data_IF_415685624956
#
_entry.id   IF_415685624956
#
_cell.length_a   1.000
_cell.length_b   1.000
_cell.length_c   1.000
_cell.angle_alpha   90.00
_cell.angle_beta   90.00
_cell.angle_gamma   90.00
#
_symmetry.space_group_name_H-M   'P 1'
#
loop_
_entity.id
_entity.type
_entity.pdbx_description
1 polymer ?
#
# COMPACT_ATOMS: atom_id res chain seq x y z
N UNK A 1 23.21 -15.09 -15.78
CA UNK A 1 22.55 -14.23 -14.31
C UNK A 1 21.26 -14.05 -15.12
N UNK A 2 20.34 -14.74 -14.38
CA UNK A 2 19.28 -15.04 -14.91
C UNK A 2 18.18 -12.95 -14.38
N UNK A 3 17.69 -13.16 -14.85
CA UNK A 3 17.24 -11.49 -15.28
C UNK A 3 16.70 -11.20 -14.02
N UNK A 4 16.93 -10.28 -13.37
CA UNK A 4 16.86 -9.17 -11.72
C UNK A 4 15.68 -8.11 -12.20
N UNK A 5 14.41 -9.41 -12.33
CA UNK A 5 13.00 -8.44 -12.31
C UNK A 5 12.08 -8.83 -11.58
N UNK A 6 10.92 -8.32 -10.69
CA UNK A 6 10.02 -8.89 -10.08
C UNK A 6 9.26 -9.68 -11.04
N UNK A 7 9.18 -10.59 -11.10
CA UNK A 7 8.32 -11.80 -11.51
C UNK A 7 6.78 -12.04 -11.29
N UNK A 8 5.76 -12.41 -11.85
CA UNK A 8 4.56 -12.78 -11.70
C UNK A 8 4.46 -13.91 -10.62
N UNK A 9 5.24 -14.89 -10.34
CA UNK A 9 4.95 -15.74 -9.39
C UNK A 9 5.40 -15.35 -7.97
N UNK A 10 6.47 -14.16 -8.04
CA UNK A 10 6.82 -13.52 -7.03
C UNK A 10 5.94 -12.50 -6.46
N UNK A 11 5.09 -11.80 -7.27
CA UNK A 11 3.91 -10.79 -7.23
C UNK A 11 2.41 -11.93 -6.63
N UNK A 12 2.50 -13.00 -6.75
CA UNK A 12 1.72 -13.88 -6.41
C UNK A 12 1.33 -13.83 -5.01
N UNK A 13 2.88 -13.87 -4.84
CA UNK A 13 3.06 -14.46 -3.11
C UNK A 13 2.66 -12.67 -2.27
N UNK A 14 2.74 -13.46 -1.03
CA UNK A 14 1.98 -12.32 0.01
C UNK A 14 3.51 -11.01 0.69
N UNK A 15 4.63 -11.85 0.36
CA UNK A 15 5.97 -10.74 0.46
C UNK A 15 5.70 -9.77 -0.41
N UNK A 16 5.92 -10.41 -2.12
CA UNK A 16 5.06 -9.49 -3.20
C UNK A 16 5.00 -8.51 -3.39
N UNK A 17 3.36 -8.93 -3.00
CA UNK A 17 2.22 -8.14 -2.48
C UNK A 17 2.71 -7.01 -1.66
N UNK A 18 2.91 -7.35 -0.30
CA UNK A 18 3.03 -6.00 0.50
C UNK A 18 4.45 -5.26 -0.59
N UNK A 19 5.76 -5.87 -0.89
CA UNK A 19 6.75 -4.89 -1.35
C UNK A 19 6.47 -3.97 -2.86
N UNK A 20 5.69 -4.88 -3.36
CA UNK A 20 4.63 -4.01 -4.27
C UNK A 20 3.96 -2.78 -4.39
N UNK A 21 2.88 -3.06 -3.27
CA UNK A 21 2.17 -1.84 -2.39
C UNK A 21 2.46 -1.02 -1.76
N UNK A 22 3.84 -1.55 -0.78
CA UNK A 22 4.96 -0.63 -0.20
C UNK A 22 5.41 0.23 -1.19
N UNK A 23 5.85 -0.08 -2.31
CA UNK A 23 6.53 1.36 -3.69
C UNK A 23 5.03 1.85 -3.95
N UNK A 24 4.60 1.37 -4.20
CA UNK A 24 2.95 1.93 -5.40
C UNK A 24 2.76 2.72 -4.26
N UNK A 25 2.45 2.87 -2.81
CA UNK A 25 1.22 3.73 -1.90
C UNK A 25 2.70 4.45 -1.46
N UNK A 26 3.79 4.50 -1.29
CA UNK A 26 5.03 5.70 -1.09
C UNK A 26 5.50 6.77 -2.61
N UNK A 27 4.92 5.78 -3.83
CA UNK A 27 5.06 6.52 -4.69
C UNK A 27 3.79 7.54 -5.13
N UNK A 28 2.12 7.22 -4.53
CA UNK A 28 1.43 7.55 -4.41
C UNK A 28 1.07 8.75 -3.28
N UNK A 29 2.05 8.75 -2.09
CA UNK A 29 1.83 9.65 -0.52
C UNK A 29 2.41 11.14 -1.21
N UNK A 30 3.00 11.26 -2.14
CA UNK A 30 3.57 12.42 -2.65
C UNK A 30 2.46 13.42 -3.26
N UNK A 31 1.81 12.32 -4.01
CA UNK A 31 0.59 13.09 -5.17
C UNK A 31 -0.94 13.48 -4.55
N UNK A 32 -1.26 12.27 -3.42
CA UNK A 32 -1.99 12.03 -2.85
C UNK A 32 -2.28 13.22 -1.60
N UNK A 33 -1.22 13.56 -0.69
CA UNK A 33 -1.08 14.31 0.31
C UNK A 33 -1.34 15.62 -0.37
N UNK A 34 -1.03 16.07 -1.25
CA UNK A 34 -1.32 17.46 -1.66
C UNK A 34 -2.51 17.80 -2.58
N UNK A 35 -3.58 17.02 -2.40
CA UNK A 35 -4.90 17.09 -2.61
C UNK A 35 -6.06 16.30 -1.83
N UNK A 36 -5.48 15.44 -1.01
CA UNK A 36 -6.67 14.77 0.21
C UNK A 36 -6.28 14.73 1.77
N UNK A 37 -6.98 14.56 2.50
CA UNK A 37 -6.95 14.50 3.99
C UNK A 37 -6.15 13.02 3.99
N UNK A 38 -5.52 12.96 5.62
CA UNK A 38 -4.72 11.84 5.24
C UNK A 38 -5.31 10.65 5.69
N UNK A 39 -6.48 10.23 5.61
CA UNK A 39 -7.58 9.20 5.53
C UNK A 39 -7.69 8.74 4.52
N UNK A 40 -8.23 9.83 3.84
CA UNK A 40 -8.07 9.09 2.32
C UNK A 40 -7.17 8.57 1.82
N UNK A 41 -6.04 9.09 1.92
CA UNK A 41 -4.87 8.55 1.58
C UNK A 41 -4.77 6.94 1.77
N UNK A 42 -5.26 6.52 3.39
CA UNK A 42 -5.00 4.77 4.03
C UNK A 42 -6.11 4.11 2.85
N UNK A 43 -7.48 5.03 2.69
CA UNK A 43 -8.36 4.12 1.48
C UNK A 43 -7.79 3.99 0.38
N UNK A 44 -6.99 4.88 -0.23
CA UNK A 44 -6.83 4.64 -1.87
C UNK A 44 -5.26 3.62 -1.33
N UNK A 45 -4.58 3.48 -0.68
CA UNK A 45 -3.64 2.42 0.18
C UNK A 45 -4.33 1.11 -0.35
N UNK A 46 -5.47 1.15 0.39
CA UNK A 46 -6.13 0.16 0.73
C UNK A 46 -6.59 -0.20 -0.88
N UNK A 47 -7.38 0.30 -1.35
CA UNK A 47 -8.10 0.23 -2.78
C UNK A 47 -7.18 -0.34 -3.75
N UNK A 48 -5.70 0.37 -4.01
CA UNK A 48 -4.84 -0.32 -4.59
C UNK A 48 -4.39 -1.76 -4.37
N UNK A 49 -3.97 -2.15 -2.89
CA UNK A 49 -3.56 -3.35 -2.52
C UNK A 49 -4.78 -4.78 -3.34
N UNK A 50 -6.16 -3.89 -2.65
CA UNK A 50 -7.09 -5.30 -3.47
C UNK A 50 -7.18 -5.06 -4.89
N UNK A 51 -7.06 -4.04 -5.62
CA UNK A 51 -6.89 -4.17 -7.07
C UNK A 51 -6.21 -4.83 -7.64
N UNK A 52 -4.64 -4.77 -6.98
CA UNK A 52 -3.88 -5.82 -7.31
C UNK A 52 -4.01 -7.17 -6.93
N UNK A 53 -4.36 -7.42 -5.79
CA UNK A 53 -4.58 -8.96 -5.72
C UNK A 53 -5.87 -9.24 -6.35
N UNK A 54 -6.97 -8.79 -6.65
CA UNK A 54 -7.64 -8.83 -7.86
C UNK A 54 -7.13 -9.44 -9.39
N UNK A 55 -6.19 -8.24 -9.72
CA UNK A 55 -5.59 -8.53 -10.89
C UNK A 55 -4.70 -10.00 -11.02
N UNK A 56 -3.96 -10.30 -9.67
CA UNK A 56 -2.99 -11.52 -9.46
C UNK A 56 -4.20 -12.55 -9.38
N UNK A 57 -5.35 -13.00 -8.74
CA UNK A 57 -6.14 -13.73 -9.12
C UNK A 57 -6.53 -13.95 -10.23
N UNK A 58 -6.92 -12.64 -10.87
CA UNK A 58 -7.61 -13.09 -12.85
C UNK A 58 -6.37 -13.66 -13.45
N UNK A 59 -4.91 -12.76 -12.92
CA UNK A 59 -4.10 -13.45 -13.83
C UNK A 59 -3.54 -15.08 -13.30
N UNK A 60 -4.22 -15.70 -12.56
CA UNK A 60 -3.86 -16.87 -12.07
C UNK A 60 -4.91 -17.97 -12.13
N UNK A 61 -5.61 -17.47 -12.74
CA UNK A 61 -7.25 -18.10 -13.87
C UNK A 61 -8.17 -18.26 -12.23
N UNK A 62 -8.02 -17.42 -11.03
CA UNK A 62 -8.68 -17.94 -10.09
C UNK A 62 -9.99 -17.42 -10.46
N UNK A 63 -10.55 -16.49 -11.09
CA UNK A 63 -11.66 -15.74 -11.07
C UNK A 63 -12.47 -16.36 -12.70
N UNK A 64 -12.27 -17.70 -13.43
CA UNK A 64 -12.95 -18.02 -13.96
C UNK A 64 -12.64 -19.93 -14.05
N UNK A 65 -14.28 -19.94 -13.82
CA UNK A 65 -14.79 -21.41 -13.19
C UNK A 65 -15.75 -21.32 -12.62
N UNK A 66 -16.17 -22.07 -11.81
CA UNK A 66 -17.49 -22.84 -10.87
C UNK A 66 -17.93 -20.94 -9.60
N UNK A 67 -18.71 -20.66 -10.23
CA UNK A 67 -19.69 -19.21 -8.89
C UNK A 67 -18.98 -19.41 -7.52
N UNK A 68 -19.35 -20.61 -6.99
CA UNK A 68 -18.42 -20.91 -5.46
C UNK A 68 -16.87 -20.58 -5.34
N UNK A 69 -16.11 -21.08 -6.56
CA UNK A 69 -14.88 -20.95 -6.78
C UNK A 69 -14.29 -19.73 -6.65
N UNK A 70 -14.94 -18.98 -7.63
CA UNK A 70 -14.38 -17.39 -7.72
C UNK A 70 -14.81 -16.50 -6.66
N UNK A 71 -16.06 -17.24 -5.49
CA UNK A 71 -16.45 -16.03 -4.62
C UNK A 71 -15.38 -16.67 -3.49
N UNK A 72 -14.95 -17.96 -3.33
CA UNK A 72 -13.84 -18.13 -2.14
C UNK A 72 -12.77 -17.37 -2.70
N UNK A 73 -12.07 -17.03 -3.77
CA UNK A 73 -11.39 -16.85 -4.18
C UNK A 73 -11.10 -15.33 -4.09
N UNK A 74 -12.36 -14.07 -4.69
CA UNK A 74 -12.65 -12.71 -3.64
C UNK A 74 -12.63 -12.61 -2.58
N UNK A 75 -13.07 -13.63 -1.68
CA UNK A 75 -13.15 -13.41 0.01
C UNK A 75 -11.68 -13.63 0.51
N UNK A 76 -11.29 -14.84 0.09
CA UNK A 76 -9.65 -14.47 0.51
C UNK A 76 -8.88 -13.57 -0.20
N UNK A 77 -9.22 -13.26 -1.22
CA UNK A 77 -8.40 -12.06 -2.03
C UNK A 77 -8.74 -10.55 -1.01
N UNK A 78 -9.61 -10.29 -0.56
CA UNK A 78 -10.63 -9.38 0.20
C UNK A 78 -9.95 -9.41 1.48
N UNK A 79 -9.41 -10.67 2.37
CA UNK A 79 -9.13 -10.50 3.46
C UNK A 79 -7.14 -10.95 3.57
N UNK A 80 -6.53 -11.09 2.77
CA UNK A 80 -5.44 -11.16 2.26
C UNK A 80 -4.92 -9.42 1.84
N UNK A 81 -5.95 -8.88 0.96
CA UNK A 81 -5.40 -7.57 0.43
C UNK A 81 -5.24 -6.75 1.99
N UNK A 82 -6.39 -6.64 2.93
CA UNK A 82 -6.18 -6.33 4.61
C UNK A 82 -4.88 -6.66 5.26
N UNK A 83 -4.51 -7.48 5.33
CA UNK A 83 -3.07 -8.04 5.82
C UNK A 83 -1.80 -6.99 4.71
N UNK A 84 -2.16 -7.54 3.48
CA UNK A 84 -1.01 -6.75 2.69
C UNK A 84 -0.69 -5.53 3.38
N UNK A 85 -2.47 -4.66 3.10
CA UNK A 85 -2.15 -3.10 3.24
C UNK A 85 -1.79 -2.49 4.75
N UNK A 86 -1.97 -3.66 5.59
CA UNK A 86 -1.66 -3.19 6.98
C UNK A 86 0.53 -3.62 6.77
N UNK A 87 0.68 -4.27 6.35
CA UNK A 87 1.80 -4.59 6.50
C UNK A 87 2.65 -3.34 5.62
N UNK A 88 1.86 -3.24 4.14
CA UNK A 88 2.89 -1.91 3.94
C UNK A 88 2.66 -0.65 4.47
N UNK A 89 2.02 -0.64 4.83
CA UNK A 89 1.66 0.76 5.53
C UNK A 89 2.05 1.15 6.68
N UNK A 90 2.44 0.32 7.49
CA UNK A 90 3.81 0.35 8.18
C UNK A 90 2.52 0.38 9.49
N UNK A 91 1.72 -0.24 10.26
CA UNK A 91 1.16 -0.12 11.59
C UNK A 91 1.41 0.30 12.97
N UNK A 92 2.52 0.45 12.49
CA UNK A 92 3.23 0.98 13.75
C UNK A 92 3.46 2.72 14.25
N UNK A 93 4.00 3.59 12.62
CA UNK A 93 4.11 4.55 12.54
C UNK A 93 2.59 5.49 12.51
N UNK A 94 1.44 4.71 12.43
CA UNK A 94 0.24 4.89 11.93
C UNK A 94 -0.68 4.73 13.43
N UNK A 95 0.00 4.47 13.83
CA UNK A 95 -1.18 4.24 15.88
C UNK A 95 -0.06 5.02 16.65
N UNK A 96 1.19 5.02 16.52
CA UNK A 96 2.06 5.68 17.76
C UNK A 96 2.25 7.33 17.36
N UNK A 97 1.22 7.71 15.77
CA UNK A 97 1.47 9.21 15.96
C UNK A 97 0.97 9.72 14.99
N UNK A 98 -0.64 9.45 15.30
CA UNK A 98 -1.73 10.03 14.25
C UNK A 98 -1.83 11.85 14.47
N UNK A 99 -1.28 12.11 14.87
CA UNK A 99 -1.03 13.73 16.02
C UNK A 99 0.11 14.61 15.84
N UNK A 100 1.36 14.15 15.38
CA UNK A 100 2.52 14.72 15.40
C UNK A 100 2.17 15.95 14.54
N UNK A 101 1.94 17.30 15.14
CA UNK A 101 2.42 18.10 14.86
C UNK A 101 3.51 18.28 14.29
N UNK A 102 4.45 18.90 13.10
CA UNK A 102 5.40 18.81 12.94
C UNK A 102 5.82 20.44 13.26
N UNK A 103 6.73 20.17 14.58
CA UNK A 103 6.76 21.43 15.27
C UNK A 103 7.85 21.76 14.20
N UNK A 104 7.43 23.38 13.66
CA UNK A 104 8.23 23.80 12.64
C UNK A 104 9.67 24.06 13.85
N UNK A 105 11.11 23.79 13.42
CA UNK A 105 12.17 24.22 14.68
C UNK A 105 11.90 25.60 14.97
N UNK A 106 11.78 26.48 15.96
CA UNK A 106 12.00 27.70 16.31
C UNK A 106 12.99 28.41 15.36
N UNK A 107 11.95 29.48 14.97
CA UNK A 107 12.93 30.07 13.86
C UNK A 107 13.86 30.89 15.07
N UNK A 108 15.00 30.08 15.38
CA UNK A 108 16.28 30.90 15.99
C UNK A 108 17.31 32.30 14.81
N UNK A 109 16.39 33.12 14.91
CA UNK A 109 16.95 34.11 15.07
C UNK A 109 18.32 34.84 13.95
N UNK A 110 17.96 34.65 13.04
CA UNK A 110 19.37 34.88 11.65
C UNK A 110 19.27 36.69 11.53
N UNK A 111 19.57 37.07 12.64
CA UNK A 111 19.42 38.34 13.00
C UNK A 111 20.50 39.05 13.76
N UNK A 112 21.76 38.60 14.29
CA UNK A 112 22.69 39.36 14.46
C UNK A 112 24.00 39.15 14.38
N UNK A 113 24.29 38.95 12.53
CA UNK A 113 25.42 39.71 12.37
C UNK A 113 25.11 40.37 10.85
N UNK A 114 24.34 41.39 10.78
CA UNK A 114 24.20 42.36 9.88
C UNK A 114 23.88 44.08 9.95
#
# INVERSE_FOLDING_TARGET
>A
MSPEYITMDYLATTAGMVAAVTLLTQFFKGTIKRIFKDATVRLAAWIIAFALQVFMLYVNGALVGETRAVVEALGSGFLNSVVVVLAATGTYETLSDPMAMKEKPPMVVKKLYQ
#
